data_IF_736845499180
#
_entry.id   IF_736845499180
#
_cell.length_a   1.000
_cell.length_b   1.000
_cell.length_c   1.000
_cell.angle_alpha   90.00
_cell.angle_beta   90.00
_cell.angle_gamma   90.00
#
_symmetry.space_group_name_H-M   'P 1'
#
loop_
_entity.id
_entity.type
_entity.pdbx_description
1 polymer ?
#
# COMPACT_ATOMS: atom_id res chain seq x y z
N UNK A 1 -14.65 20.02 1.04
CA UNK A 1 -14.84 20.04 -0.55
C UNK A 1 -14.05 21.70 -1.14
N UNK A 2 -13.85 22.67 -0.21
CA UNK A 2 -13.26 23.89 -0.76
C UNK A 2 -11.85 23.80 -1.51
N UNK A 3 -10.93 23.37 -0.65
CA UNK A 3 -9.99 22.72 -0.67
C UNK A 3 -9.67 22.24 -1.65
N UNK A 4 -10.39 21.03 -2.23
CA UNK A 4 -10.64 20.19 -3.81
C UNK A 4 -11.18 20.62 -4.74
N UNK A 5 -12.23 21.95 -4.66
CA UNK A 5 -13.01 21.96 -5.61
C UNK A 5 -11.81 23.24 -6.14
N UNK A 6 -10.83 24.00 -5.48
CA UNK A 6 -9.93 24.88 -6.09
C UNK A 6 -8.70 24.36 -6.72
N UNK A 7 -8.89 23.03 -7.30
CA UNK A 7 -7.91 22.27 -7.35
C UNK A 7 -8.21 21.26 -8.82
N UNK A 8 -7.25 20.48 -9.62
CA UNK A 8 -7.23 20.07 -10.75
C UNK A 8 -8.44 19.02 -10.34
N UNK A 9 -8.31 18.27 -9.50
CA UNK A 9 -8.98 16.92 -9.28
C UNK A 9 -10.06 16.69 -9.83
N UNK A 10 -11.30 17.74 -9.72
CA UNK A 10 -12.94 17.63 -10.92
C UNK A 10 -12.32 17.24 -12.24
N UNK A 11 -11.43 17.62 -12.25
CA UNK A 11 -11.18 17.40 -13.89
C UNK A 11 -10.34 16.11 -14.41
N UNK A 12 -9.72 15.73 -13.61
CA UNK A 12 -9.16 14.24 -13.93
C UNK A 12 -10.20 13.39 -14.60
N UNK A 13 -9.92 12.84 -15.58
CA UNK A 13 -11.10 11.70 -16.15
C UNK A 13 -11.33 10.64 -15.23
N UNK A 14 -10.56 9.94 -14.86
CA UNK A 14 -11.01 8.92 -13.48
C UNK A 14 -11.90 9.39 -12.72
N UNK A 15 -11.86 10.52 -12.33
CA UNK A 15 -12.87 11.33 -11.50
C UNK A 15 -13.62 11.53 -12.35
N UNK A 16 -13.64 11.98 -12.70
CA UNK A 16 -14.96 12.50 -13.71
C UNK A 16 -16.33 11.81 -14.23
N UNK A 17 -15.19 10.60 -14.54
CA UNK A 17 -16.27 9.31 -14.99
C UNK A 17 -16.98 8.81 -13.61
N UNK A 18 -17.04 9.11 -12.41
CA UNK A 18 -18.24 8.76 -11.41
C UNK A 18 -19.14 9.65 -11.45
N UNK A 19 -18.71 11.05 -11.81
CA UNK A 19 -20.15 11.98 -11.76
C UNK A 19 -21.15 11.22 -11.89
N UNK A 20 -21.54 10.30 -13.34
CA UNK A 20 -22.80 9.34 -13.92
C UNK A 20 -22.74 8.46 -12.10
N UNK A 21 -21.92 7.82 -11.71
CA UNK A 21 -22.60 7.00 -10.75
C UNK A 21 -23.09 7.89 -9.32
N UNK A 22 -23.44 9.29 -9.14
CA UNK A 22 -23.86 9.99 -8.33
C UNK A 22 -25.11 9.88 -8.36
N UNK A 23 -25.69 9.68 -9.72
CA UNK A 23 -27.39 10.05 -10.69
C UNK A 23 -28.03 8.69 -10.03
N UNK A 24 -29.30 8.72 -9.28
CA UNK A 24 -30.12 7.41 -9.63
C UNK A 24 -29.90 7.04 -10.98
N UNK A 25 -30.52 5.68 -11.08
CA UNK A 25 -30.01 4.81 -11.98
C UNK A 25 -30.97 5.61 -13.31
N UNK A 26 -32.53 5.79 -13.21
CA UNK A 26 -32.99 6.36 -13.72
C UNK A 26 -33.02 7.65 -14.24
N UNK A 27 -32.10 8.48 -13.82
CA UNK A 27 -31.55 9.10 -14.15
C UNK A 27 -30.22 9.17 -15.33
N UNK A 28 -29.44 8.24 -15.08
CA UNK A 28 -28.40 7.51 -15.86
C UNK A 28 -28.71 7.56 -16.95
N UNK A 29 -29.45 6.47 -17.19
CA UNK A 29 -30.03 6.10 -18.57
C UNK A 29 -30.81 6.87 -19.65
N UNK A 30 -31.27 7.74 -18.75
CA UNK A 30 -31.85 9.17 -19.56
C UNK A 30 -31.03 10.07 -19.91
N UNK A 31 -29.99 10.33 -18.63
CA UNK A 31 -29.34 12.03 -18.92
C UNK A 31 -27.84 11.77 -19.54
N UNK A 32 -27.15 10.32 -19.32
CA UNK A 32 -26.05 10.25 -19.01
C UNK A 32 -25.28 11.14 -19.93
N UNK A 33 -25.80 11.26 -21.03
CA UNK A 33 -25.01 12.02 -22.13
C UNK A 33 -24.81 13.45 -21.60
N UNK A 34 -25.97 14.67 -20.87
CA UNK A 34 -25.99 15.82 -20.42
C UNK A 34 -25.54 15.34 -18.97
N UNK A 35 -24.84 14.55 -18.13
CA UNK A 35 -24.22 14.90 -16.90
C UNK A 35 -22.77 15.65 -17.11
N UNK A 36 -21.92 15.02 -17.82
CA UNK A 36 -20.65 16.17 -17.92
C UNK A 36 -21.16 17.14 -17.76
N UNK A 37 -21.96 18.29 -19.28
CA UNK A 37 -22.08 19.33 -18.82
C UNK A 37 -23.00 19.91 -17.80
N UNK A 38 -23.05 19.49 -16.76
CA UNK A 38 -24.25 19.59 -15.71
C UNK A 38 -23.58 20.91 -15.17
N UNK A 39 -24.18 22.31 -14.73
CA UNK A 39 -23.71 22.99 -14.01
C UNK A 39 -22.88 22.76 -12.93
N UNK A 40 -22.68 22.06 -11.92
CA UNK A 40 -22.44 21.85 -10.86
C UNK A 40 -21.69 20.47 -10.73
N UNK A 41 -21.60 20.39 -12.12
CA UNK A 41 -20.34 19.11 -12.18
C UNK A 41 -19.06 18.66 -11.60
N UNK A 42 -18.90 19.64 -11.39
CA UNK A 42 -17.06 19.73 -10.07
C UNK A 42 -17.62 19.93 -8.60
N UNK A 43 -18.53 20.27 -8.36
CA UNK A 43 -19.10 20.42 -7.13
C UNK A 43 -19.94 19.10 -6.84
N UNK A 44 -20.19 18.42 -7.86
CA UNK A 44 -20.56 17.31 -7.66
C UNK A 44 -19.56 16.12 -7.62
N UNK A 45 -18.45 16.23 -8.33
CA UNK A 45 -17.33 15.24 -8.68
C UNK A 45 -16.63 15.35 -7.13
N UNK A 46 -16.25 16.59 -6.86
CA UNK A 46 -15.54 17.14 -5.12
C UNK A 46 -16.59 16.42 -4.23
N UNK A 47 -17.63 16.06 -4.19
CA UNK A 47 -19.00 15.71 -3.17
C UNK A 47 -18.28 14.53 -3.55
N UNK A 48 -18.42 13.91 -4.31
CA UNK A 48 -18.70 12.26 -4.48
C UNK A 48 -17.36 11.88 -3.83
N UNK A 49 -16.11 12.44 -4.58
CA UNK A 49 -14.74 12.11 -3.89
C UNK A 49 -14.25 12.05 -2.37
N UNK A 50 -14.43 13.64 -1.78
CA UNK A 50 -14.55 13.24 -0.55
C UNK A 50 -15.22 13.25 0.16
N UNK A 51 -16.69 12.38 -0.04
CA UNK A 51 -17.15 11.40 0.55
C UNK A 51 -16.49 10.17 0.73
N UNK A 52 -16.44 9.67 -0.49
CA UNK A 52 -15.47 8.08 -0.55
C UNK A 52 -14.22 8.40 0.40
N UNK A 53 -14.01 8.96 -0.11
CA UNK A 53 -12.43 9.16 0.85
C UNK A 53 -12.76 9.43 2.35
N UNK A 54 -13.44 9.79 3.14
CA UNK A 54 -14.17 9.71 4.35
C UNK A 54 -14.42 9.13 4.97
N UNK A 55 -15.76 8.18 3.96
CA UNK A 55 -16.23 7.00 4.52
C UNK A 55 -15.62 5.39 4.49
N UNK A 56 -14.48 5.58 3.35
CA UNK A 56 -13.33 4.67 3.61
C UNK A 56 -12.35 4.94 4.46
N UNK A 57 -12.19 5.89 4.98
CA UNK A 57 -10.65 5.98 5.33
C UNK A 57 -10.73 6.94 6.71
N UNK A 58 -12.03 7.22 7.45
CA UNK A 58 -12.55 8.15 8.13
C UNK A 58 -12.11 9.87 8.18
N UNK A 59 -12.75 10.22 9.19
CA UNK A 59 -12.38 11.87 8.67
C UNK A 59 -11.07 12.74 9.12
N UNK A 60 -10.64 11.52 9.84
CA UNK A 60 -9.49 12.21 10.29
C UNK A 60 -8.04 11.34 9.55
N UNK A 61 -8.02 10.81 8.34
CA UNK A 61 -7.40 9.91 7.25
C UNK A 61 -6.08 11.15 6.90
N UNK A 62 -6.96 12.08 6.44
CA UNK A 62 -6.11 13.12 5.77
C UNK A 62 -5.30 13.83 6.43
N UNK A 63 -5.69 14.28 7.45
CA UNK A 63 -4.31 14.75 8.68
C UNK A 63 -3.78 14.06 9.12
N UNK A 64 -3.63 13.00 9.21
CA UNK A 64 -2.33 11.79 9.68
C UNK A 64 -1.30 11.93 8.60
N UNK A 65 -2.14 11.88 6.94
CA UNK A 65 -1.30 11.60 5.97
C UNK A 65 -0.88 12.73 5.88
N UNK A 66 -1.66 14.09 5.98
CA UNK A 66 -0.86 15.60 5.46
C UNK A 66 0.41 15.45 6.90
N UNK A 67 -0.24 15.50 7.96
CA UNK A 67 1.11 15.48 9.13
C UNK A 67 2.53 14.14 8.76
N UNK A 68 2.27 13.36 7.78
CA UNK A 68 3.27 12.63 7.72
C UNK A 68 4.29 12.15 6.43
N UNK A 69 3.65 13.64 5.47
CA UNK A 69 3.80 13.11 4.11
C UNK A 69 4.03 14.61 3.39
N UNK A 70 3.41 15.12 4.16
CA UNK A 70 3.02 17.00 3.89
C UNK A 70 2.16 17.29 2.27
N UNK A 71 1.63 16.47 2.10
CA UNK A 71 0.49 16.08 0.62
C UNK A 71 -0.78 17.06 1.50
N UNK A 72 -1.11 17.47 -0.24
CA UNK A 72 -2.55 18.44 -0.10
C UNK A 72 -3.55 17.22 -0.28
N UNK A 73 -5.03 17.54 -0.63
CA UNK A 73 -5.97 16.69 0.04
C UNK A 73 -6.28 16.57 -1.51
N UNK A 74 -5.91 17.16 -2.17
CA UNK A 74 -5.83 16.64 -3.20
C UNK A 74 -5.22 15.41 -4.20
N UNK A 75 -3.90 15.59 -3.95
CA UNK A 75 -2.81 14.26 -3.73
C UNK A 75 -3.49 13.39 -3.32
N UNK A 76 -3.82 13.64 -1.65
CA UNK A 76 -4.35 12.43 -0.85
C UNK A 76 -5.56 11.66 -1.34
N UNK A 77 -6.50 12.60 -2.12
CA UNK A 77 -7.21 11.31 -2.55
C UNK A 77 -7.39 10.81 -4.22
N UNK A 78 -5.99 11.55 -5.09
CA UNK A 78 -5.58 10.61 -6.14
C UNK A 78 -4.73 9.61 -5.69
N UNK A 79 -4.26 9.53 -4.93
CA UNK A 79 -3.19 8.43 -4.23
C UNK A 79 -3.81 7.57 -3.76
N UNK A 80 -4.89 7.92 -2.81
CA UNK A 80 -5.75 6.53 -2.26
C UNK A 80 -7.05 6.26 -3.30
N UNK A 81 -7.12 6.43 -4.66
CA UNK A 81 -7.98 6.44 -5.48
C UNK A 81 -7.36 5.24 -6.66
N UNK A 82 -6.31 5.45 -6.72
CA UNK A 82 -4.97 4.63 -7.56
C UNK A 82 -4.87 3.21 -6.58
N UNK A 83 -4.13 3.49 -5.35
CA UNK A 83 -4.07 2.62 -4.29
C UNK A 83 -5.25 1.48 -3.74
N UNK A 84 -6.65 2.27 -4.02
CA UNK A 84 -7.75 1.33 -3.75
C UNK A 84 -7.93 0.46 -5.53
N UNK A 85 -7.88 1.26 -6.49
CA UNK A 85 -7.87 0.23 -7.66
C UNK A 85 -7.23 -0.44 -7.61
N UNK A 86 -5.74 0.01 -7.80
CA UNK A 86 -4.12 -1.24 -7.43
C UNK A 86 -4.79 -2.53 -6.96
N UNK A 87 -5.26 -2.75 -5.92
CA UNK A 87 -5.50 -3.64 -5.08
C UNK A 87 -7.09 -4.18 -4.95
N UNK A 88 -7.50 -3.52 -6.14
CA UNK A 88 -9.30 -4.23 -5.98
C UNK A 88 -9.95 -3.77 -5.14
N UNK A 89 -9.87 -2.61 -3.93
CA UNK A 89 -10.76 -3.14 -3.05
C UNK A 89 -12.12 -2.80 -3.19
N UNK A 90 -12.63 -2.44 -4.41
CA UNK A 90 -13.90 -2.30 -4.64
C UNK A 90 -15.05 -3.17 -5.07
N UNK A 91 -14.05 -4.46 -5.68
CA UNK A 91 -14.60 -5.63 -6.03
C UNK A 91 -14.89 -6.46 -4.60
N UNK A 92 -13.90 -6.32 -3.84
CA UNK A 92 -13.98 -7.21 -2.07
C UNK A 92 -14.82 -6.66 -1.72
N UNK A 93 -14.98 -5.26 -1.36
CA UNK A 93 -16.28 -4.62 -0.72
C UNK A 93 -17.88 -4.85 -1.46
N UNK A 94 -18.16 -5.03 -2.64
CA UNK A 94 -18.83 -5.24 -3.26
C UNK A 94 -19.24 -6.62 -2.69
N UNK A 95 -18.73 -8.02 -2.91
CA UNK A 95 -18.35 -9.27 -3.06
C UNK A 95 -19.15 -9.50 -1.26
N UNK A 96 -17.99 -8.54 -0.40
CA UNK A 96 -18.84 -8.09 1.23
C UNK A 96 -20.06 -7.53 1.39
N UNK A 97 -20.87 -6.89 0.32
CA UNK A 97 -21.83 -6.90 0.71
C UNK A 97 -22.83 -7.89 0.45
N UNK A 98 -22.66 -9.01 -0.63
CA UNK A 98 -23.58 -9.50 -1.03
C UNK A 98 -23.65 -11.15 -0.07
N UNK A 99 -22.46 -11.24 0.91
CA UNK A 99 -21.79 -12.55 1.57
C UNK A 99 -22.89 -12.32 3.01
N UNK A 100 -23.47 -11.46 3.40
CA UNK A 100 -24.64 -11.36 4.70
C UNK A 100 -23.92 -11.36 6.00
N UNK A 101 -22.64 -10.92 6.20
CA UNK A 101 -22.07 -11.49 7.34
C UNK A 101 -22.53 -10.54 8.32
N UNK A 102 -22.38 -11.12 9.42
CA UNK A 102 -22.33 -10.38 10.65
C UNK A 102 -22.07 -8.94 11.02
N UNK A 103 -22.11 -7.88 12.02
CA UNK A 103 -21.41 -6.86 11.29
C UNK A 103 -20.06 -6.87 12.30
N UNK A 104 -19.84 -8.08 12.88
CA UNK A 104 -18.49 -7.53 13.68
C UNK A 104 -17.56 -7.93 12.40
N UNK A 105 -18.08 -9.15 12.01
CA UNK A 105 -17.02 -10.12 10.71
C UNK A 105 -17.06 -8.89 9.43
N UNK A 106 -17.91 -8.34 9.43
CA UNK A 106 -18.06 -7.11 8.19
C UNK A 106 -16.94 -5.73 9.04
N UNK A 107 -17.16 -5.29 9.80
CA UNK A 107 -16.60 -4.62 10.71
C UNK A 107 -14.78 -4.70 10.46
N UNK A 108 -14.65 -6.20 11.04
CA UNK A 108 -13.06 -6.38 11.12
C UNK A 108 -12.63 -6.65 9.57
N UNK A 109 -13.48 -7.07 8.28
CA UNK A 109 -12.67 -6.84 7.03
C UNK A 109 -12.85 -5.43 6.74
N UNK A 110 -13.64 -4.66 6.62
CA UNK A 110 -13.70 -3.31 6.35
C UNK A 110 -12.41 -2.46 7.10
N UNK A 111 -12.11 -2.47 8.52
CA UNK A 111 -11.07 -2.55 9.01
C UNK A 111 -9.65 -2.86 8.29
N UNK A 112 -9.10 -3.92 7.75
CA UNK A 112 -7.95 -4.68 7.04
C UNK A 112 -8.24 -3.85 5.97
N UNK A 113 -8.97 -3.62 5.02
CA UNK A 113 -9.43 -3.02 3.65
C UNK A 113 -8.86 -1.66 3.91
N UNK A 114 -9.21 -0.83 5.26
CA UNK A 114 -8.76 -0.03 5.21
C UNK A 114 -7.35 0.60 5.50
N UNK A 115 -6.57 -0.34 6.69
CA UNK A 115 -5.29 -0.04 6.60
C UNK A 115 -4.61 -0.54 5.41
N UNK A 116 -5.14 -1.01 4.55
CA UNK A 116 -4.19 -1.89 3.44
C UNK A 116 -4.38 -0.33 2.52
N UNK A 117 -5.37 0.42 2.06
CA UNK A 117 -5.54 1.42 1.22
C UNK A 117 -4.92 2.32 1.98
N UNK A 118 -5.16 2.30 3.55
CA UNK A 118 -4.02 3.54 4.34
C UNK A 118 -2.56 3.35 4.03
N UNK A 119 -1.73 2.17 3.92
CA UNK A 119 -0.81 2.05 3.56
C UNK A 119 0.24 2.17 2.17
N UNK A 120 -1.00 1.92 1.42
CA UNK A 120 -0.57 2.25 -0.44
C UNK A 120 -0.83 3.39 -0.59
N UNK A 121 -1.65 4.03 0.03
CA UNK A 121 -2.31 5.61 -0.41
C UNK A 121 -0.62 6.51 0.10
N UNK A 122 -0.04 6.17 1.38
CA UNK A 122 1.19 6.77 2.07
C UNK A 122 2.41 6.32 1.37
N UNK A 123 2.16 5.01 0.60
CA UNK A 123 3.16 4.48 -0.15
C UNK A 123 3.71 5.22 -1.43
N UNK A 124 2.01 5.25 -2.06
CA UNK A 124 2.22 6.22 -3.40
C UNK A 124 2.75 7.77 -3.43
N UNK A 125 2.13 8.24 -1.76
CA UNK A 125 2.21 10.09 -1.93
C UNK A 125 3.90 9.99 -1.44
N UNK A 126 4.58 8.96 -1.07
CA UNK A 126 6.15 9.00 -0.67
C UNK A 126 6.83 8.82 -2.19
N UNK A 127 6.61 8.34 -3.16
CA UNK A 127 7.07 7.73 -4.32
C UNK A 127 6.16 8.34 -5.48
N UNK A 128 6.24 9.42 -5.19
CA UNK A 128 6.09 10.53 -6.87
C UNK A 128 4.63 10.82 -6.67
N UNK A 129 3.68 9.97 -6.22
CA UNK A 129 2.32 10.07 -5.86
C UNK A 129 0.94 9.67 -7.32
N UNK A 130 -0.08 9.95 -7.52
CA UNK A 130 -0.41 9.47 -8.79
C UNK A 130 -1.10 10.81 -9.20
N UNK A 131 -0.71 11.77 -9.68
CA UNK A 131 -1.21 12.72 -11.05
C UNK A 131 -1.77 11.66 -12.05
N UNK A 132 -1.45 11.15 -12.64
CA UNK A 132 -2.51 10.54 -13.59
C UNK A 132 -2.64 8.83 -12.80
N UNK A 133 -3.95 9.43 -12.33
CA UNK A 133 -4.67 7.77 -11.47
C UNK A 133 -4.71 6.64 -12.72
N UNK A 134 -4.71 7.08 -13.61
CA UNK A 134 -5.50 6.05 -14.82
C UNK A 134 -4.10 5.15 -15.10
N UNK A 135 -2.83 5.93 -15.52
CA UNK A 135 -1.75 5.10 -15.85
C UNK A 135 -0.81 4.62 -14.47
N UNK A 136 -1.16 5.31 -13.02
CA UNK A 136 -0.80 4.68 -12.43
C UNK A 136 -1.40 3.23 -11.81
N UNK A 137 -2.70 3.10 -12.03
CA UNK A 137 -3.51 1.91 -12.13
C UNK A 137 -2.62 0.87 -13.09
N UNK A 138 -2.81 1.20 -14.44
CA UNK A 138 -2.23 0.43 -15.37
C UNK A 138 -1.04 -0.24 -15.33
N UNK A 139 -0.02 0.50 -14.36
CA UNK A 139 1.52 0.45 -14.17
C UNK A 139 1.66 -0.77 -12.83
N UNK A 140 0.41 -0.36 -11.92
CA UNK A 140 1.31 -1.39 -11.08
C UNK A 140 0.23 -1.99 -10.31
N UNK A 141 -1.19 -2.24 -11.20
CA UNK A 141 -2.43 -3.19 -10.53
C UNK A 141 -2.16 -4.97 -11.36
N UNK A 142 -1.50 -4.80 -12.63
CA UNK A 142 -0.64 -6.27 -13.07
C UNK A 142 -0.02 -6.92 -12.04
N UNK A 143 1.15 -6.62 -11.66
CA UNK A 143 2.32 -6.06 -10.73
C UNK A 143 1.55 -7.12 -9.56
N UNK A 144 1.21 -6.32 -8.84
CA UNK A 144 0.46 -6.15 -7.80
C UNK A 144 -0.12 -7.95 -7.52
N UNK A 145 -1.32 -7.28 -8.58
CA UNK A 145 -1.98 -8.91 -8.58
C UNK A 145 -1.64 -10.02 -8.42
N UNK A 146 -0.59 -10.59 -9.62
CA UNK A 146 0.10 -11.55 -9.45
C UNK A 146 1.21 -11.80 -8.47
N UNK A 147 1.63 -10.82 -7.87
CA UNK A 147 2.39 -10.86 -6.71
C UNK A 147 1.17 -11.35 -4.87
N UNK A 148 0.14 -10.77 -5.56
CA UNK A 148 -0.60 -11.08 -4.50
C UNK A 148 -1.29 -12.86 -4.19
N UNK A 149 -1.35 -12.94 -5.87
CA UNK A 149 -1.63 -14.61 -5.67
C UNK A 149 -0.85 -15.84 -5.57
N UNK A 150 0.61 -14.79 -6.08
CA UNK A 150 2.02 -15.82 -5.68
C UNK A 150 2.87 -15.77 -4.70
N UNK A 151 1.98 -14.79 -3.50
CA UNK A 151 2.94 -14.40 -2.23
C UNK A 151 3.15 -16.08 -1.08
N UNK A 152 2.05 -16.57 -1.38
CA UNK A 152 2.10 -17.93 -0.33
C UNK A 152 3.71 -18.88 -0.96
N UNK A 153 3.84 -18.82 -2.40
CA UNK A 153 4.93 -19.85 -2.80
C UNK A 153 6.04 -18.87 -2.85
N UNK A 154 6.25 -17.65 -2.02
CA UNK A 154 7.25 -17.12 -2.08
C UNK A 154 7.78 -16.96 -0.41
N UNK A 155 7.02 -17.20 0.23
CA UNK A 155 7.21 -16.43 1.66
C UNK A 155 7.87 -17.76 2.50
N UNK A 156 8.80 -17.69 3.09
CA UNK A 156 10.10 -19.10 3.57
C UNK A 156 10.02 -18.56 5.28
N UNK A 157 9.57 -19.67 5.69
CA UNK A 157 9.60 -19.79 7.64
C UNK A 157 8.65 -19.09 7.76
N UNK A 158 8.57 -18.11 9.15
CA UNK A 158 8.21 -17.60 9.94
C UNK A 158 6.71 -16.72 9.11
N UNK A 159 7.35 -16.05 8.31
CA UNK A 159 7.04 -14.87 7.54
C UNK A 159 5.76 -16.22 6.43
N UNK A 160 5.94 -17.23 6.24
CA UNK A 160 5.02 -17.73 5.35
C UNK A 160 4.09 -18.42 6.18
N UNK A 161 4.01 -19.04 7.41
CA UNK A 161 3.31 -19.33 8.70
C UNK A 161 2.38 -18.42 8.96
N UNK A 162 2.66 -17.19 8.97
CA UNK A 162 1.94 -15.53 9.54
C UNK A 162 0.90 -15.06 8.36
N UNK A 163 1.29 -15.08 6.97
CA UNK A 163 0.85 -15.33 5.66
C UNK A 163 -0.59 -15.90 5.73
N UNK A 164 -0.35 -17.26 5.91
CA UNK A 164 -1.28 -18.56 5.84
C UNK A 164 -2.29 -18.16 6.89
N UNK A 165 -1.66 -18.09 8.27
CA UNK A 165 -2.87 -17.74 9.49
C UNK A 165 -3.55 -16.78 8.95
N UNK A 166 -3.01 -15.38 8.32
CA UNK A 166 -3.54 -14.37 8.20
C UNK A 166 -5.18 -14.62 7.12
N UNK A 167 -4.31 -15.07 5.78
CA UNK A 167 -5.55 -15.48 4.93
C UNK A 167 -6.64 -16.13 5.61
N UNK A 168 -6.13 -17.21 6.34
CA UNK A 168 -6.91 -18.72 7.22
C UNK A 168 -7.82 -17.76 8.12
N UNK A 169 -7.38 -16.85 8.44
CA UNK A 169 -8.60 -15.93 9.98
C UNK A 169 -9.42 -15.32 9.03
N UNK A 170 -8.74 -14.59 7.62
CA UNK A 170 -10.29 -14.14 6.95
C UNK A 170 -11.11 -14.73 5.98
N UNK A 171 -10.57 -15.81 5.37
CA UNK A 171 -11.15 -17.19 4.74
C UNK A 171 -12.17 -17.54 5.64
N UNK A 172 -12.12 -17.71 7.61
CA UNK A 172 -12.98 -17.70 8.28
C UNK A 172 -13.72 -16.88 8.50
N UNK A 173 -13.67 -16.13 7.99
CA UNK A 173 -14.13 -14.67 8.37
C UNK A 173 -15.42 -14.57 7.37
N UNK A 174 -14.98 -15.57 6.21
CA UNK A 174 -16.46 -15.99 5.26
C UNK A 174 -16.14 -15.51 3.66
N UNK A 175 -14.85 -14.15 3.43
CA UNK A 175 -14.20 -14.22 2.49
C UNK A 175 -14.04 -15.41 1.82
N UNK A 176 -14.44 -15.51 0.16
CA UNK A 176 -13.18 -16.90 -0.42
C UNK A 176 -11.24 -16.67 -0.26
N UNK A 177 -11.01 -17.23 -0.74
CA UNK A 177 -9.88 -17.40 -0.68
C UNK A 177 -8.66 -16.37 -1.24
N UNK A 178 -9.20 -15.87 -2.69
CA UNK A 178 -8.56 -14.82 -3.34
C UNK A 178 -8.69 -13.87 -2.67
N UNK A 179 -9.85 -13.49 -2.26
CA UNK A 179 -10.11 -11.98 -1.75
C UNK A 179 -9.87 -11.89 -0.15
N UNK A 180 -9.87 -13.12 0.22
CA UNK A 180 -8.70 -13.16 2.00
C UNK A 180 -7.30 -12.59 1.50
N UNK A 181 -6.60 -13.14 0.66
CA UNK A 181 -5.64 -13.37 0.26
C UNK A 181 -4.99 -11.09 -0.15
N UNK A 182 -6.46 -10.67 -0.95
CA UNK A 182 -5.88 -9.37 -1.06
C UNK A 182 -6.27 -8.84 0.38
N UNK A 183 -7.03 -8.80 1.18
CA UNK A 183 -7.26 -8.38 2.55
C UNK A 183 -5.91 -8.92 3.61
N UNK A 184 -5.68 -9.66 3.45
CA UNK A 184 -4.16 -10.40 4.14
C UNK A 184 -2.76 -9.67 3.91
N UNK A 185 -3.00 -9.26 2.57
CA UNK A 185 -1.80 -7.99 2.06
C UNK A 185 -1.41 -6.95 2.39
N UNK A 186 -2.57 -6.28 3.48
CA UNK A 186 -2.63 -5.04 4.05
C UNK A 186 -1.45 -4.71 4.57
N UNK A 187 -0.53 -5.54 5.47
CA UNK A 187 0.99 -5.68 5.89
C UNK A 187 1.92 -5.38 4.91
N UNK A 188 1.90 -6.30 3.45
CA UNK A 188 2.46 -6.62 2.70
C UNK A 188 2.58 -5.47 1.51
N UNK A 189 1.55 -4.72 1.41
CA UNK A 189 1.19 -3.75 0.43
C UNK A 189 2.61 -2.65 0.13
N UNK A 190 2.84 -2.28 0.85
CA UNK A 190 4.06 -1.06 0.55
C UNK A 190 5.12 -2.41 -0.09
N UNK A 191 5.98 -3.19 0.32
CA UNK A 191 6.60 -4.03 0.12
C UNK A 191 6.20 -5.05 -1.69
N UNK A 192 5.18 -4.82 -1.95
CA UNK A 192 4.80 -5.46 -3.36
C UNK A 192 4.54 -3.86 -4.16
N UNK A 193 4.34 -3.26 -4.02
CA UNK A 193 4.17 -1.79 -4.57
C UNK A 193 5.83 -1.50 -5.01
N UNK A 194 6.97 -1.83 -3.66
CA UNK A 194 7.78 -1.61 -4.52
C UNK A 194 9.03 -2.30 -4.97
N UNK A 195 8.01 -3.59 -5.15
CA UNK A 195 8.61 -4.85 -5.87
C UNK A 195 7.96 -4.34 -7.32
N UNK A 196 6.83 -3.88 -7.59
CA UNK A 196 6.35 -3.31 -8.67
C UNK A 196 7.36 -2.38 -9.42
N UNK A 197 7.41 -1.10 -8.35
CA UNK A 197 8.03 -0.10 -9.02
C UNK A 197 10.11 -0.29 -9.51
N UNK A 198 10.15 -1.04 -8.81
CA UNK A 198 11.42 -1.81 -9.18
C UNK A 198 11.71 -2.47 -10.81
N UNK A 199 10.81 -3.56 -10.71
CA UNK A 199 10.38 -3.97 -11.95
C UNK A 199 10.29 -3.03 -13.37
N UNK A 200 9.05 -2.33 -13.06
CA UNK A 200 9.63 -0.72 -14.33
C UNK A 200 10.57 -0.73 -14.64
N UNK A 201 11.95 -0.85 -13.91
CA UNK A 201 13.00 -0.21 -14.21
C UNK A 201 13.63 -1.21 -15.19
N UNK A 202 12.95 -2.56 -15.89
CA UNK A 202 13.39 -3.05 -16.65
C UNK A 202 13.92 -4.61 -16.66
N UNK A 203 12.98 -5.04 -15.36
CA UNK A 203 13.66 -6.16 -14.75
C UNK A 203 12.66 -6.77 -14.43
N UNK A 204 12.70 -8.20 -15.00
CA UNK A 204 11.36 -9.41 -14.62
C UNK A 204 10.96 -9.42 -13.06
N UNK A 205 9.37 -9.28 -13.04
CA UNK A 205 9.11 -9.15 -11.47
C UNK A 205 9.28 -9.95 -10.75
N UNK A 206 9.01 -11.44 -11.54
CA UNK A 206 9.30 -12.93 -10.38
C UNK A 206 11.03 -12.64 -9.71
N UNK A 207 12.51 -12.00 -10.63
CA UNK A 207 13.22 -11.97 -10.19
C UNK A 207 13.46 -10.38 -9.35
N UNK A 208 12.98 -9.75 -9.15
CA UNK A 208 12.75 -8.65 -7.97
C UNK A 208 12.07 -9.16 -6.76
N UNK A 209 11.25 -9.99 -7.46
CA UNK A 209 10.42 -10.24 -6.02
C UNK A 209 11.09 -11.60 -5.02
N UNK A 210 12.06 -12.85 -5.95
CA UNK A 210 12.73 -13.26 -5.48
C UNK A 210 13.77 -12.43 -4.78
N UNK A 211 14.45 -11.67 -5.53
CA UNK A 211 15.67 -10.75 -4.42
C UNK A 211 15.06 -10.24 -3.40
N UNK A 212 14.00 -9.37 -3.55
CA UNK A 212 13.82 -8.40 -2.41
C UNK A 212 12.87 -9.57 -1.64
N UNK A 213 12.71 -10.22 -1.44
CA UNK A 213 12.01 -11.11 -0.15
C UNK A 213 13.18 -12.16 0.43
N UNK A 214 13.99 -12.28 -0.49
CA UNK A 214 15.64 -13.37 -0.31
C UNK A 214 15.96 -12.14 0.79
N UNK A 215 16.36 -10.69 0.73
CA UNK A 215 16.58 -9.68 1.32
C UNK A 215 15.82 -9.21 2.65
N UNK A 216 14.59 -9.29 2.30
CA UNK A 216 13.28 -8.91 3.66
C UNK A 216 13.79 -10.17 4.47
N UNK A 217 13.77 -11.23 4.37
CA UNK A 217 13.88 -12.20 5.31
C UNK A 217 15.25 -12.44 5.62
N UNK A 218 16.10 -11.95 5.51
CA UNK A 218 17.70 -12.09 6.09
C UNK A 218 18.00 -10.94 6.80
N UNK A 219 17.52 -9.47 6.75
CA UNK A 219 17.50 -8.66 7.79
C UNK A 219 16.01 -9.01 8.91
N UNK A 220 14.93 -9.29 9.15
CA UNK A 220 14.16 -9.43 9.40
C UNK A 220 13.35 -8.55 9.17
N UNK A 221 13.20 -7.94 8.35
CA UNK A 221 12.20 -7.26 7.79
C UNK A 221 10.72 -6.64 8.77
N UNK A 222 10.48 -7.78 8.84
CA UNK A 222 8.81 -7.78 9.19
C UNK A 222 8.95 -7.51 10.94
N UNK A 223 10.06 -8.15 11.32
CA UNK A 223 10.17 -7.67 12.73
C UNK A 223 10.74 -6.06 12.77
N UNK A 224 10.95 -5.84 12.11
CA UNK A 224 11.76 -3.97 12.12
C UNK A 224 10.60 -3.03 12.13
N UNK A 225 10.00 -3.68 10.86
CA UNK A 225 8.69 -2.79 10.90
C UNK A 225 7.37 -2.92 11.72
N UNK A 226 7.56 -4.50 12.50
CA UNK A 226 6.78 -3.92 13.38
C UNK A 226 7.41 -3.40 15.00
N UNK A 227 8.53 -3.82 14.99
CA UNK A 227 9.06 -2.80 16.02
C UNK A 227 9.10 -0.88 15.62
N UNK A 228 9.25 -0.91 14.04
CA UNK A 228 8.95 0.72 14.21
C UNK A 228 7.26 1.20 13.95
N UNK A 229 6.06 0.51 14.04
CA UNK A 229 5.07 0.32 14.16
C UNK A 229 4.76 0.67 16.10
N UNK A 230 5.42 0.23 16.59
CA UNK A 230 5.11 -0.21 18.18
C UNK A 230 5.71 1.51 18.88
N UNK A 231 6.10 2.66 18.28
CA UNK A 231 6.89 3.62 18.31
C UNK A 231 5.60 4.05 18.86
N UNK A 232 5.80 5.45 20.07
CA UNK A 232 4.87 6.03 19.93
C UNK A 232 4.48 6.93 19.01
N UNK A 233 2.89 7.50 19.14
CA UNK A 233 2.38 8.62 18.10
C UNK A 233 1.39 9.26 18.74
N UNK A 234 2.14 9.78 20.11
CA UNK A 234 1.22 10.72 20.74
C UNK A 234 0.93 12.18 20.64
N UNK A 235 2.60 12.16 20.18
CA UNK A 235 2.90 13.96 19.78
C UNK A 235 3.25 13.58 18.15
N UNK A 236 2.77 14.99 17.43
CA UNK A 236 2.98 15.23 16.11
C UNK A 236 4.42 14.43 15.33
N UNK A 237 5.24 14.93 16.05
CA UNK A 237 6.73 14.51 16.15
C UNK A 237 6.97 13.32 15.97
N UNK A 238 6.60 12.44 17.23
CA UNK A 238 6.34 11.11 16.96
C UNK A 238 5.99 10.09 15.77
N UNK A 239 5.14 10.84 15.59
CA UNK A 239 4.59 10.23 14.44
C UNK A 239 5.18 10.86 13.04
N UNK A 240 5.44 11.70 13.00
CA UNK A 240 6.42 12.09 11.89
C UNK A 240 7.40 10.99 11.93
N UNK A 241 8.49 10.83 12.77
CA UNK A 241 9.76 9.93 13.55
C UNK A 241 9.08 8.82 12.86
N UNK A 242 8.23 8.00 13.10
CA UNK A 242 7.66 6.84 12.78
C UNK A 242 7.73 6.79 11.38
N UNK A 243 6.98 7.62 10.85
CA UNK A 243 6.80 7.87 9.08
C UNK A 243 8.15 7.55 8.14
N UNK A 244 9.18 8.48 8.98
CA UNK A 244 10.10 8.85 7.88
C UNK A 244 11.12 6.77 8.32
N UNK A 245 11.00 6.27 9.60
CA UNK A 245 11.94 5.36 9.69
C UNK A 245 10.97 4.62 9.01
N UNK A 246 9.67 4.10 8.70
CA UNK A 246 9.09 3.26 7.98
C UNK A 246 9.19 3.21 6.02
N UNK A 247 9.81 4.55 6.33
CA UNK A 247 10.31 5.19 4.50
C UNK A 247 11.45 4.49 4.63
N UNK A 248 12.41 4.49 5.05
CA UNK A 248 13.76 4.78 5.42
C UNK A 248 13.72 3.36 5.53
N UNK A 249 13.11 2.61 5.59
CA UNK A 249 13.30 0.92 5.93
C UNK A 249 12.89 0.07 4.06
N UNK A 250 11.90 0.59 3.97
CA UNK A 250 11.60 0.55 2.71
C UNK A 250 12.49 0.90 1.04
N UNK A 251 13.20 2.47 1.21
CA UNK A 251 14.16 3.00 0.68
C UNK A 251 15.54 1.95 1.02
N UNK A 252 15.85 1.55 1.69
CA UNK A 252 16.82 0.87 2.01
C UNK A 252 16.89 -0.22 1.37
N UNK A 253 15.74 -1.28 1.53
CA UNK A 253 15.37 -2.55 0.92
C UNK A 253 15.59 -2.31 -0.55
N UNK A 254 14.49 -1.28 -1.25
CA UNK A 254 14.51 -1.22 -2.49
C UNK A 254 15.88 -0.82 -2.89
N UNK A 255 16.45 -0.11 -2.29
CA UNK A 255 18.02 0.20 -3.18
C UNK A 255 19.10 -1.00 -2.93
N UNK A 256 19.00 -1.52 -1.67
CA UNK A 256 19.41 -3.58 -1.75
C UNK A 256 18.91 -4.13 -2.56
N UNK A 257 17.72 -3.74 -2.87
CA UNK A 257 17.20 -5.01 -4.18
C UNK A 257 18.08 -4.57 -5.97
N UNK A 258 17.84 -3.08 -5.68
CA UNK A 258 18.39 -3.02 -7.26
C UNK A 258 20.03 -3.25 -7.32
N UNK A 259 20.42 -2.91 -6.32
CA UNK A 259 22.14 -3.43 -6.35
C UNK A 259 22.04 -5.11 -6.55
N UNK A 260 21.51 -5.83 -6.10
CA UNK A 260 21.40 -7.23 -5.72
C UNK A 260 21.26 -7.80 -6.88
N UNK A 261 20.42 -7.30 -8.04
CA UNK A 261 20.02 -6.97 -9.49
C UNK A 261 21.26 -6.93 -10.38
N UNK A 262 21.92 -5.72 -10.35
CA UNK A 262 23.17 -5.38 -11.03
C UNK A 262 24.24 -6.20 -10.67
N UNK A 263 24.70 -7.23 -9.55
CA UNK A 263 25.99 -8.13 -9.48
C UNK A 263 25.40 -9.50 -9.70
N UNK A 264 24.73 -9.90 -10.11
CA UNK A 264 24.25 -10.61 -11.04
C UNK A 264 23.10 -11.60 -10.75
N UNK A 265 22.10 -11.37 -11.58
CA UNK A 265 20.63 -12.07 -11.10
C UNK A 265 20.81 -14.03 -11.21
N UNK A 266 22.01 -14.09 -11.74
CA UNK A 266 22.16 -15.68 -11.78
C UNK A 266 22.88 -16.21 -10.23
N UNK A 267 23.40 -15.33 -9.97
CA UNK A 267 24.32 -16.09 -8.49
C UNK A 267 23.13 -15.69 -7.46
N UNK A 268 22.33 -14.85 -7.53
CA UNK A 268 21.17 -14.69 -6.32
C UNK A 268 20.67 -15.41 -5.82
N UNK A 269 20.12 -16.25 -6.77
CA UNK A 269 19.23 -17.69 -6.48
C UNK A 269 20.12 -18.35 -6.10
N UNK A 270 21.40 -19.00 -6.30
CA UNK A 270 22.13 -19.70 -6.59
C UNK A 270 22.92 -19.59 -4.89
N UNK A 271 23.26 -18.64 -4.62
CA UNK A 271 24.26 -18.20 -3.05
C UNK A 271 23.44 -16.75 -2.38
N UNK A 272 22.36 -17.21 -1.27
CA UNK A 272 22.53 -16.02 -0.71
C UNK A 272 23.26 -15.56 0.61
N UNK A 273 24.34 -16.69 0.59
CA UNK A 273 25.37 -15.90 1.12
C UNK A 273 26.50 -14.86 0.37
N UNK A 274 26.33 -14.72 -1.08
CA UNK A 274 27.23 -13.79 -1.50
C UNK A 274 26.25 -12.30 -1.35
N UNK A 275 25.25 -12.86 -1.24
CA UNK A 275 24.26 -11.26 -1.52
C UNK A 275 24.59 -10.69 -0.23
N UNK A 276 24.51 -11.57 0.90
CA UNK A 276 24.97 -11.02 2.15
C UNK A 276 26.46 -10.39 2.57
N UNK A 277 27.22 -11.42 1.56
CA UNK A 277 28.36 -10.51 1.84
C UNK A 277 28.89 -9.28 0.96
N UNK A 278 28.20 -9.22 -0.38
CA UNK A 278 28.26 -8.20 -1.11
C UNK A 278 27.65 -6.90 -0.03
N UNK A 279 26.67 -7.30 0.89
CA UNK A 279 25.37 -6.03 1.47
C UNK A 279 26.54 -5.87 2.42
N UNK A 280 27.01 -6.82 3.14
CA UNK A 280 28.48 -6.63 4.53
C UNK A 280 29.71 -5.74 3.96
N UNK A 281 29.84 -6.05 2.64
CA UNK A 281 30.80 -5.47 2.49
C UNK A 281 30.83 -3.94 1.72
N UNK A 282 29.49 -3.36 2.01
CA UNK A 282 29.32 -2.27 1.21
C UNK A 282 29.36 -1.24 2.32
N UNK A 283 29.96 -0.07 2.54
CA UNK A 283 29.96 0.66 3.93
C UNK A 283 28.46 1.54 3.93
N UNK A 284 28.10 1.75 3.08
CA UNK A 284 26.61 2.47 3.30
C UNK A 284 25.58 1.31 4.10
N UNK A 285 25.74 0.21 3.01
CA UNK A 285 24.51 -1.35 3.95
C UNK A 285 24.86 -1.44 5.14
N UNK A 286 26.30 -1.32 5.23
CA UNK A 286 27.00 -1.87 6.43
C UNK A 286 26.71 -0.80 8.24
N UNK A 287 26.17 0.59 7.28
CA UNK A 287 25.78 1.55 8.12
C UNK A 287 24.75 1.34 8.27
N UNK A 288 23.19 0.93 7.05
CA UNK A 288 22.13 0.78 7.83
C UNK A 288 21.72 -0.62 8.62
N UNK A 289 22.54 -1.04 8.64
CA UNK A 289 22.86 -3.01 9.08
C UNK A 289 23.13 -2.79 10.62
N UNK A 290 23.68 -1.71 10.48
CA UNK A 290 24.60 -0.70 12.37
C UNK A 290 23.29 -0.21 13.09
N UNK A 291 22.71 0.55 11.96
CA UNK A 291 21.28 1.54 12.24
C UNK A 291 20.48 0.55 13.20
N UNK A 292 19.83 -0.50 11.71
CA UNK A 292 19.22 -1.63 12.29
C UNK A 292 19.43 -2.64 13.56
N UNK A 293 20.43 -2.55 13.72
CA UNK A 293 21.22 -3.31 14.57
C UNK A 293 20.77 -2.75 15.87
N UNK A 294 21.42 -1.16 16.16
CA UNK A 294 21.20 -0.28 17.14
C UNK A 294 19.66 -0.07 17.58
N UNK A 295 18.76 0.43 16.40
CA UNK A 295 17.65 0.21 16.72
C UNK A 295 17.05 -1.37 17.67
N UNK A 296 17.80 -2.40 17.24
CA UNK A 296 16.88 -3.60 17.84
C UNK A 296 17.68 -3.69 19.21
N UNK A 297 19.26 -3.22 19.70
CA UNK A 297 19.34 -3.14 20.58
C UNK A 297 18.62 -2.20 21.97
N UNK A 298 18.45 -0.83 21.04
CA UNK A 298 17.65 0.24 22.10
C UNK A 298 16.26 0.11 22.47
N UNK A 299 15.48 -0.99 21.55
CA UNK A 299 13.88 -1.49 21.75
C UNK A 299 14.01 -2.81 22.89
N UNK A 300 15.14 -3.51 22.37
CA UNK A 300 15.08 -4.40 23.20
C UNK A 300 15.52 -4.44 24.63
N UNK A 301 15.73 -3.21 24.97
CA UNK A 301 16.27 -2.36 26.72
C UNK A 301 14.52 -2.14 27.07
N UNK A 302 14.08 -1.66 26.34
CA UNK A 302 12.82 -0.98 27.18
C UNK A 302 11.69 -2.24 27.32
N UNK A 303 11.77 -3.62 26.37
CA UNK A 303 10.64 -4.34 27.20
C UNK A 303 11.86 -5.13 28.68
N UNK A 304 12.40 -4.99 29.18
CA UNK A 304 13.13 -5.39 30.21
C UNK A 304 12.58 -4.60 31.51
N UNK A 305 12.27 -3.51 31.82
CA UNK A 305 11.58 -2.98 32.79
C UNK A 305 9.37 -2.96 32.60
#
# INVERSE_FOLDING_TARGET
CDAVLATDLPEDPFVADRLVGYFPPLLRERFAERMPTHRLHREIITTEAVNRFVDSQGITAYYRLHLQTGADIAQVIRCQLAARSVFGLGRVETDLTHLGLDAVRTAKIRLALTDLAMHATRWFLNHGGADDIAGTIETYRPGVATLVEKLSERLLGDSADAWQEKVDEVTELGLDRSDAAVVAAYDWSPVLLSIVEISEEGHPLDEVADAYLTLARRVDMIRLTRLVEQLPQDRPTDARVRASLREDLLRVMSDATRRALVIGTDNVLADGGRIVKSIAANPDLAHCVVMVSDLRSAVGQEVTL
#
